data_IF_134801709526
#
_entry.id   IF_134801709526
#
_cell.length_a   1.000
_cell.length_b   1.000
_cell.length_c   1.000
_cell.angle_alpha   90.00
_cell.angle_beta   90.00
_cell.angle_gamma   90.00
#
_symmetry.space_group_name_H-M   'P 1'
#
loop_
_entity.id
_entity.type
_entity.pdbx_description
1 polymer ?
#
# COMPACT_ATOMS: atom_id res chain seq x y z
N UNK A 1 -5.18 33.61 -37.94
CA UNK A 1 -6.49 32.57 -38.07
C UNK A 1 -6.25 31.60 -38.81
N UNK A 2 -6.09 30.30 -39.17
CA UNK A 2 -5.76 29.60 -40.15
C UNK A 2 -7.11 29.77 -41.07
N UNK A 3 -6.39 29.74 -42.42
CA UNK A 3 -7.38 30.17 -43.54
C UNK A 3 -8.20 28.61 -43.62
N UNK A 4 -9.56 28.69 -44.59
CA UNK A 4 -10.15 27.70 -45.06
C UNK A 4 -9.26 26.01 -45.65
N UNK A 5 -8.38 26.35 -46.30
CA UNK A 5 -7.74 25.51 -47.30
C UNK A 5 -6.96 25.06 -46.09
N UNK A 6 -6.11 25.38 -44.94
CA UNK A 6 -5.30 24.69 -44.16
C UNK A 6 -6.48 24.02 -42.83
N UNK A 7 -7.79 24.35 -43.16
CA UNK A 7 -8.17 23.67 -42.10
C UNK A 7 -9.04 22.50 -42.82
N UNK A 8 -9.10 22.39 -43.66
CA UNK A 8 -9.85 21.44 -45.13
C UNK A 8 -8.78 20.20 -44.77
N UNK A 9 -7.56 20.68 -44.93
CA UNK A 9 -5.97 19.46 -44.89
C UNK A 9 -6.17 18.94 -43.45
N UNK A 10 -6.26 19.85 -42.45
CA UNK A 10 -6.44 19.03 -40.83
C UNK A 10 -7.00 18.06 -41.08
N UNK A 11 -8.22 18.69 -41.62
CA UNK A 11 -9.61 17.77 -41.33
C UNK A 11 -9.36 16.50 -42.10
N UNK A 12 -8.91 16.44 -43.35
CA UNK A 12 -8.39 15.13 -44.05
C UNK A 12 -7.45 14.38 -43.34
N UNK A 13 -6.20 15.07 -42.75
CA UNK A 13 -5.57 14.66 -41.45
C UNK A 13 -6.26 13.62 -40.38
N UNK A 14 -6.76 14.36 -39.79
CA UNK A 14 -8.11 14.08 -38.85
C UNK A 14 -8.57 12.48 -38.86
N UNK A 15 -9.73 12.46 -40.17
CA UNK A 15 -10.12 11.71 -40.61
C UNK A 15 -8.86 10.03 -40.56
N UNK A 16 -7.79 10.47 -41.55
CA UNK A 16 -7.21 9.65 -41.45
C UNK A 16 -6.21 8.86 -40.31
N UNK A 17 -6.12 9.89 -39.03
CA UNK A 17 -5.43 9.39 -38.28
C UNK A 17 -6.10 9.77 -37.01
N UNK A 18 -7.23 8.57 -36.52
CA UNK A 18 -8.64 8.60 -35.36
C UNK A 18 -7.89 8.92 -33.94
N UNK A 19 -6.42 9.01 -33.74
CA UNK A 19 -5.75 8.81 -32.54
C UNK A 19 -4.83 10.17 -31.77
N UNK A 20 -5.26 11.30 -33.42
CA UNK A 20 -4.30 12.42 -33.62
C UNK A 20 -3.57 12.89 -34.14
N UNK A 21 -2.75 13.51 -34.13
CA UNK A 21 -1.38 13.71 -34.94
C UNK A 21 -0.86 15.22 -34.48
N UNK A 22 0.68 15.03 -34.82
CA UNK A 22 1.19 15.95 -34.47
C UNK A 22 2.03 17.04 -35.51
N UNK A 23 1.69 18.47 -35.50
CA UNK A 23 2.94 19.09 -36.53
C UNK A 23 3.85 19.69 -35.82
N UNK A 24 4.71 19.22 -36.55
CA UNK A 24 6.13 19.70 -36.20
C UNK A 24 6.43 20.62 -37.32
N UNK A 25 7.25 21.85 -36.83
CA UNK A 25 7.98 22.85 -37.73
C UNK A 25 9.86 22.69 -37.11
N UNK A 26 10.05 22.95 -38.31
CA UNK A 26 11.82 22.45 -37.61
C UNK A 26 12.27 21.88 -37.11
N UNK A 27 11.23 20.43 -37.15
CA UNK A 27 12.16 19.72 -35.90
C UNK A 27 11.51 19.72 -35.03
N UNK A 28 10.76 20.44 -33.92
CA UNK A 28 9.85 21.11 -33.11
C UNK A 28 8.91 20.84 -32.88
N UNK A 29 8.04 20.01 -32.23
CA UNK A 29 6.28 20.23 -32.13
C UNK A 29 5.64 21.42 -32.03
N UNK A 30 5.37 22.02 -32.86
CA UNK A 30 4.33 23.06 -32.87
C UNK A 30 2.97 23.48 -31.94
N UNK A 31 1.97 22.49 -32.75
CA UNK A 31 1.11 21.80 -31.72
C UNK A 31 0.52 20.58 -32.01
N UNK A 32 -0.63 20.16 -31.26
CA UNK A 32 -0.93 18.73 -31.20
C UNK A 32 -2.04 18.93 -31.73
N UNK A 33 -3.14 18.43 -32.90
CA UNK A 33 -4.73 18.06 -32.96
C UNK A 33 -5.05 16.77 -32.40
N UNK A 34 -5.93 17.16 -31.81
CA UNK A 34 -6.33 15.70 -30.95
C UNK A 34 -8.04 15.47 -30.85
N UNK A 35 -8.54 14.24 -30.61
CA UNK A 35 -9.98 14.16 -31.01
C UNK A 35 -10.75 14.88 -30.08
N UNK A 36 -11.55 15.77 -29.84
CA UNK A 36 -11.91 16.53 -28.96
C UNK A 36 -12.25 15.73 -27.39
N UNK A 37 -12.56 14.03 -26.92
CA UNK A 37 -12.80 13.44 -25.93
C UNK A 37 -11.55 13.14 -25.49
N UNK A 38 -10.45 12.99 -26.66
CA UNK A 38 -8.60 13.16 -25.90
C UNK A 38 -8.13 14.07 -25.33
N UNK A 39 -8.31 15.50 -26.24
CA UNK A 39 -8.32 16.74 -25.72
C UNK A 39 -9.08 17.25 -24.39
N UNK A 40 -10.35 16.43 -23.81
CA UNK A 40 -11.17 16.50 -22.87
C UNK A 40 -10.43 15.81 -22.19
N UNK A 41 -10.09 14.89 -21.75
CA UNK A 41 -9.31 13.79 -21.33
C UNK A 41 -7.84 14.16 -20.32
N UNK A 42 -7.21 14.99 -21.67
CA UNK A 42 -6.13 15.78 -21.06
C UNK A 42 -6.04 16.75 -20.46
N UNK A 43 -7.19 17.54 -20.70
CA UNK A 43 -7.17 18.92 -20.04
C UNK A 43 -7.75 18.78 -18.83
N UNK A 44 -8.75 17.53 -18.32
CA UNK A 44 -9.27 17.07 -17.28
C UNK A 44 -7.99 16.48 -16.20
N UNK A 45 -7.22 15.29 -16.55
CA UNK A 45 -5.92 15.06 -16.47
C UNK A 45 -5.05 16.22 -15.68
N UNK A 46 -4.90 17.31 -16.63
CA UNK A 46 -4.29 18.26 -16.12
C UNK A 46 -4.85 19.32 -14.99
N UNK A 47 -6.03 19.40 -15.25
CA UNK A 47 -6.61 20.18 -14.36
C UNK A 47 -6.69 19.45 -13.38
N UNK A 48 -7.00 18.14 -12.86
CA UNK A 48 -6.66 17.20 -12.03
C UNK A 48 -5.54 17.86 -11.13
N UNK A 49 -4.92 17.28 -11.75
CA UNK A 49 -3.13 17.45 -11.33
C UNK A 49 -2.72 18.61 -11.15
N UNK A 50 -3.11 19.70 -11.05
CA UNK A 50 -3.01 20.96 -10.43
C UNK A 50 -3.27 21.42 -9.01
N UNK A 51 -4.65 20.38 -8.93
CA UNK A 51 -5.36 20.76 -7.80
C UNK A 51 -5.30 19.93 -6.51
N UNK A 52 -4.68 20.37 -5.63
CA UNK A 52 -4.49 20.32 -4.12
C UNK A 52 -5.51 19.06 -3.45
N UNK A 53 -4.79 18.57 -2.95
CA UNK A 53 -5.55 17.19 -2.17
C UNK A 53 -5.90 17.75 -0.85
N UNK A 54 -6.89 17.69 -0.62
CA UNK A 54 -7.86 18.08 0.41
C UNK A 54 -8.77 16.91 1.27
N UNK A 55 -9.68 15.98 0.39
CA UNK A 55 -10.74 14.83 0.69
C UNK A 55 -10.02 13.79 0.38
N UNK A 56 -9.70 12.42 1.24
CA UNK A 56 -9.48 11.44 1.00
C UNK A 56 -10.32 10.14 1.43
N UNK A 57 -11.18 9.61 0.70
CA UNK A 57 -11.28 8.37 1.08
C UNK A 57 -10.10 7.51 1.58
N UNK A 58 -10.32 6.63 2.63
CA UNK A 58 -9.57 6.06 3.57
C UNK A 58 -9.99 4.58 3.54
N UNK A 59 -10.10 3.38 2.29
CA UNK A 59 -10.65 2.40 2.85
C UNK A 59 -9.44 1.50 3.46
N UNK A 60 -10.27 0.82 4.44
CA UNK A 60 -9.48 -0.53 5.70
C UNK A 60 -8.79 1.08 6.69
N UNK A 61 -9.28 2.07 6.47
CA UNK A 61 -9.35 3.30 7.61
C UNK A 61 -9.14 2.26 9.25
N UNK A 62 -9.86 1.50 9.52
CA UNK A 62 -9.96 1.11 10.78
C UNK A 62 -9.17 -0.15 10.86
N UNK A 63 -8.24 -0.57 10.32
CA UNK A 63 -7.64 -1.84 10.26
C UNK A 63 -6.03 -0.91 11.00
N UNK A 64 -4.89 -1.86 11.26
CA UNK A 64 -3.84 -1.28 11.80
C UNK A 64 -3.03 -0.28 11.05
N UNK A 65 -2.85 -0.43 9.96
CA UNK A 65 -1.57 0.59 9.28
C UNK A 65 -2.51 1.65 8.98
N UNK A 66 -3.83 1.38 8.08
CA UNK A 66 -4.77 2.62 8.40
C UNK A 66 -5.37 3.58 9.29
N UNK A 67 -5.60 3.06 10.39
CA UNK A 67 -5.77 3.69 11.53
C UNK A 67 -4.74 5.17 11.96
N UNK A 68 -3.59 4.11 12.09
CA UNK A 68 -2.18 5.35 12.13
C UNK A 68 -1.84 6.24 10.80
N UNK A 69 -2.18 5.68 9.76
CA UNK A 69 -2.54 6.80 8.59
C UNK A 69 -3.74 7.60 8.73
N UNK A 70 -4.67 7.40 8.95
CA UNK A 70 -5.66 8.21 9.30
C UNK A 70 -5.64 9.37 10.05
N UNK A 71 -4.64 8.98 11.52
CA UNK A 71 -4.32 9.43 12.50
C UNK A 71 -3.63 10.75 11.85
N UNK A 72 -2.53 10.61 11.29
CA UNK A 72 -1.56 11.53 10.34
C UNK A 72 -1.91 12.61 9.60
N UNK A 73 -2.82 12.36 8.47
CA UNK A 73 -3.44 12.88 7.71
C UNK A 73 -4.40 13.88 8.89
N UNK A 74 -5.22 13.86 9.47
CA UNK A 74 -6.04 14.42 10.05
C UNK A 74 -5.27 15.54 11.15
N UNK A 75 -3.97 14.51 11.38
CA UNK A 75 -3.00 16.15 12.12
C UNK A 75 -2.29 17.05 10.99
N UNK A 76 -2.53 16.41 9.48
CA UNK A 76 -2.10 16.88 8.57
C UNK A 76 -3.18 18.41 8.18
N UNK A 77 -4.40 17.89 8.45
CA UNK A 77 -5.61 18.97 8.22
C UNK A 77 -6.17 18.17 7.05
N UNK A 78 -5.98 17.14 6.99
CA UNK A 78 -6.75 16.58 5.33
C UNK A 78 -7.93 16.03 6.00
N UNK A 79 -9.34 16.65 5.56
CA UNK A 79 -10.41 15.91 5.74
C UNK A 79 -10.37 13.93 5.09
N UNK A 80 -10.87 13.79 6.05
CA UNK A 80 -10.90 12.41 5.98
C UNK A 80 -12.04 11.75 5.87
N UNK A 81 -12.73 10.06 4.94
CA UNK A 81 -13.46 9.73 5.10
C UNK A 81 -13.18 8.36 5.07
N UNK A 82 -13.70 7.71 5.84
CA UNK A 82 -12.74 6.06 6.30
C UNK A 82 -13.93 5.22 5.88
N UNK A 83 -13.82 4.11 4.83
CA UNK A 83 -14.69 2.99 4.76
C UNK A 83 -14.07 2.11 5.08
N UNK A 84 -14.66 0.99 5.88
CA UNK A 84 -14.26 -0.16 6.71
C UNK A 84 -15.32 -1.18 7.23
N UNK A 85 -15.16 -2.14 6.52
CA UNK A 85 -16.47 -3.37 7.30
C UNK A 85 -15.72 -4.04 8.87
N UNK A 86 -15.06 -3.75 9.38
CA UNK A 86 -14.43 -4.19 10.56
C UNK A 86 -14.51 -5.19 11.04
N UNK A 87 -13.95 -6.37 9.84
CA UNK A 87 -13.44 -7.46 9.78
C UNK A 87 -12.37 -7.80 11.11
N UNK A 88 -11.42 -6.60 10.79
CA UNK A 88 -9.83 -6.80 11.35
C UNK A 88 -9.56 -5.63 11.89
N UNK A 89 -10.61 -4.51 11.53
CA UNK A 89 -10.60 -3.40 12.22
C UNK A 89 -11.03 -3.26 13.10
N UNK A 90 -11.04 -1.84 13.67
CA UNK A 90 -11.99 -1.43 15.37
C UNK A 90 -12.13 0.11 15.12
N UNK A 91 -13.49 0.46 15.33
CA UNK A 91 -14.23 1.62 15.19
C UNK A 91 -13.64 2.50 15.84
N UNK A 92 -13.43 2.11 16.89
CA UNK A 92 -12.79 3.61 17.96
C UNK A 92 -11.35 3.90 17.31
N UNK A 93 -10.69 3.26 16.55
CA UNK A 93 -9.23 3.54 16.06
C UNK A 93 -9.47 4.61 14.75
N UNK A 94 -10.61 4.65 14.36
CA UNK A 94 -11.20 6.03 13.61
C UNK A 94 -11.02 7.06 13.94
N UNK A 95 -10.59 7.20 15.47
CA UNK A 95 -11.31 8.59 16.07
C UNK A 95 -12.06 9.79 15.57
N UNK A 96 -12.15 11.01 15.28
CA UNK A 96 -12.78 11.85 14.87
C UNK A 96 -13.29 12.41 13.60
N UNK A 97 -12.56 11.14 12.90
CA UNK A 97 -12.78 10.94 10.74
C UNK A 97 -14.46 10.61 10.79
N UNK A 98 -14.76 10.73 9.82
CA UNK A 98 -15.82 10.16 9.92
C UNK A 98 -15.95 8.68 8.98
N UNK A 99 -16.70 8.47 9.27
CA UNK A 99 -16.91 6.81 9.70
C UNK A 99 -18.13 6.08 8.98
N UNK A 100 -17.42 5.13 7.69
CA UNK A 100 -18.81 4.65 6.65
C UNK A 100 -18.63 3.02 6.80
N UNK A 101 -19.65 2.49 7.72
CA UNK A 101 -19.24 1.32 7.85
C UNK A 101 -19.42 0.27 6.43
N UNK A 102 -19.13 -0.12 5.73
CA UNK A 102 -19.83 -1.30 4.86
C UNK A 102 -18.29 -1.92 4.20
N UNK A 103 -18.11 -2.93 2.95
CA UNK A 103 -17.20 -3.72 2.17
C UNK A 103 -16.94 -2.54 0.84
N UNK A 104 -16.05 -2.73 0.59
CA UNK A 104 -14.86 -1.55 -0.28
C UNK A 104 -15.28 -2.46 -1.87
N UNK A 105 -15.80 -3.68 -1.72
CA UNK A 105 -16.31 -4.50 -2.84
C UNK A 105 -17.81 -4.12 -3.38
N UNK A 106 -18.62 -3.77 -2.33
CA UNK A 106 -19.64 -3.45 -2.86
C UNK A 106 -20.14 -1.99 -3.80
N UNK A 107 -20.54 -2.33 -4.84
CA UNK A 107 -20.41 -1.23 -5.88
C UNK A 107 -21.85 -0.33 -5.92
N UNK A 108 -23.00 -0.77 -4.91
CA UNK A 108 -23.56 0.05 -4.82
C UNK A 108 -23.66 1.14 -3.60
N UNK A 109 -22.89 0.42 -2.56
CA UNK A 109 -22.26 1.15 -1.55
C UNK A 109 -20.96 2.34 -2.14
N UNK A 110 -19.91 1.48 -3.13
CA UNK A 110 -19.20 3.20 -2.98
C UNK A 110 -19.72 3.73 -4.40
N UNK A 111 -20.76 3.55 -5.29
CA UNK A 111 -21.62 4.65 -6.37
C UNK A 111 -21.93 5.51 -4.83
N UNK A 112 -22.57 5.22 -4.44
CA UNK A 112 -23.11 6.09 -3.55
C UNK A 112 -22.32 6.98 -2.19
N UNK A 113 -21.19 6.59 -2.16
CA UNK A 113 -20.10 7.18 -1.42
C UNK A 113 -19.78 8.10 -1.70
N UNK A 114 -18.94 7.56 -3.55
CA UNK A 114 -18.29 8.81 -4.41
C UNK A 114 -19.42 9.66 -4.85
N UNK A 115 -20.74 9.69 -4.81
CA UNK A 115 -21.70 10.32 -5.56
C UNK A 115 -21.52 11.60 -4.05
N UNK A 116 -22.05 11.08 -2.83
CA UNK A 116 -22.13 12.40 -1.72
C UNK A 116 -21.15 12.88 -1.37
N UNK A 117 -19.65 12.40 -1.46
CA UNK A 117 -18.29 12.49 -0.92
C UNK A 117 -17.97 13.48 -1.39
N UNK A 118 -17.40 13.41 -2.59
CA UNK A 118 -16.83 14.07 -3.63
C UNK A 118 -14.83 14.45 -3.55
N UNK A 119 -14.35 13.07 -3.33
CA UNK A 119 -12.62 12.66 -3.21
C UNK A 119 -12.03 13.44 -4.35
N UNK A 120 -10.94 14.10 -3.64
CA UNK A 120 -9.85 14.11 -4.13
C UNK A 120 -8.70 12.88 -4.76
N UNK A 121 -8.74 12.24 -3.69
CA UNK A 121 -8.12 10.87 -4.11
C UNK A 121 -8.41 9.99 -2.80
N UNK A 122 -7.98 8.43 -3.27
CA UNK A 122 -8.11 7.20 -1.95
C UNK A 122 -7.08 6.84 -1.93
N UNK A 123 -6.56 6.61 -0.62
CA UNK A 123 -5.88 5.26 0.06
C UNK A 123 -6.58 4.54 0.36
N UNK A 124 -5.54 2.71 -0.26
CA UNK A 124 -6.31 1.96 -0.46
C UNK A 124 -5.48 0.48 0.50
N UNK A 125 -6.10 0.24 1.86
CA UNK A 125 -5.33 -0.40 2.81
C UNK A 125 -6.31 -1.21 2.55
N UNK A 126 -7.88 -1.54 2.13
CA UNK A 126 -8.99 -2.74 2.34
C UNK A 126 -8.04 -3.53 2.24
N UNK A 127 -8.22 -5.19 2.44
CA UNK A 127 -7.53 -6.23 1.51
C UNK A 127 -7.57 -7.59 2.74
N UNK A 128 -8.03 -8.60 2.24
CA UNK A 128 -7.49 -9.87 3.07
C UNK A 128 -5.90 -10.49 2.70
N UNK A 129 -5.41 -10.30 4.31
CA UNK A 129 -3.87 -10.13 4.46
C UNK A 129 -3.25 -11.93 4.68
N UNK A 130 -3.78 -12.43 5.23
CA UNK A 130 -3.35 -13.48 5.98
C UNK A 130 -2.89 -14.69 4.89
N UNK A 131 -1.43 -15.05 4.68
CA UNK A 131 -0.58 -15.60 3.58
C UNK A 131 -1.32 -16.92 3.64
N UNK A 132 -1.57 -17.52 4.65
CA UNK A 132 -1.81 -19.10 5.17
C UNK A 132 -3.00 -19.54 4.47
N UNK A 133 -4.14 -18.29 5.01
CA UNK A 133 -5.65 -18.52 4.37
C UNK A 133 -5.38 -17.87 3.51
N UNK A 134 -4.51 -17.69 1.95
CA UNK A 134 -4.94 -17.16 0.92
C UNK A 134 -4.94 -18.68 0.31
N UNK A 135 -3.67 -19.62 0.77
CA UNK A 135 -3.43 -20.97 0.09
C UNK A 135 -4.53 -21.62 0.34
N UNK A 136 -5.20 -21.45 1.34
CA UNK A 136 -6.53 -22.54 1.81
C UNK A 136 -7.87 -22.29 1.43
N UNK A 137 -7.75 -20.79 0.80
CA UNK A 137 -8.66 -20.09 0.28
C UNK A 137 -8.60 -19.33 -0.88
N UNK A 138 -7.86 -19.42 -2.14
CA UNK A 138 -7.58 -18.48 -2.94
C UNK A 138 -8.58 -17.60 -3.38
N UNK A 139 -9.74 -17.94 -3.59
CA UNK A 139 -11.01 -17.43 -4.28
C UNK A 139 -11.29 -16.50 -3.32
N UNK A 140 -11.33 -16.36 -2.07
CA UNK A 140 -11.69 -15.10 -1.01
C UNK A 140 -10.39 -14.42 -1.62
N UNK A 141 -9.45 -14.34 -1.63
CA UNK A 141 -8.14 -13.47 -1.63
C UNK A 141 -8.80 -12.60 -3.44
N UNK A 142 -8.87 -13.50 -4.62
CA UNK A 142 -9.32 -12.99 -5.67
C UNK A 142 -10.48 -12.09 -5.62
N UNK A 143 -11.61 -12.59 -5.24
CA UNK A 143 -12.98 -12.08 -4.91
C UNK A 143 -12.36 -10.44 -4.39
N UNK A 144 -12.13 -10.47 -2.82
CA UNK A 144 -11.50 -9.51 -1.90
C UNK A 144 -10.66 -8.33 -3.09
N UNK A 145 -9.75 -8.81 -3.20
CA UNK A 145 -8.63 -7.82 -3.65
C UNK A 145 -8.47 -7.35 -5.41
N UNK A 146 -8.55 -8.38 -5.67
CA UNK A 146 -8.87 -7.92 -7.64
C UNK A 146 -10.58 -7.73 -7.40
N UNK A 147 -11.32 -8.36 -7.21
CA UNK A 147 -13.01 -7.89 -7.69
C UNK A 147 -12.96 -6.93 -7.09
N UNK A 148 -12.48 -6.73 -5.89
CA UNK A 148 -13.32 -5.71 -5.15
C UNK A 148 -12.27 -4.28 -5.35
N UNK A 149 -11.03 -4.01 -5.91
CA UNK A 149 -9.91 -3.78 -6.31
C UNK A 149 -10.77 -2.89 -7.36
N UNK A 150 -11.19 -3.71 -8.35
CA UNK A 150 -11.71 -3.57 -9.46
C UNK A 150 -12.95 -2.61 -9.34
N UNK A 151 -13.65 -2.73 -8.68
CA UNK A 151 -15.46 -2.23 -8.04
C UNK A 151 -14.61 -0.91 -7.58
N UNK A 152 -13.56 -0.59 -6.91
CA UNK A 152 -13.22 0.63 -6.78
C UNK A 152 -13.19 1.40 -7.55
N UNK A 153 -11.92 1.21 -8.59
CA UNK A 153 -11.04 1.75 -9.22
C UNK A 153 -12.28 2.29 -10.45
N UNK A 154 -13.10 1.37 -10.43
CA UNK A 154 -14.57 1.77 -11.88
C UNK A 154 -15.08 2.74 -11.02
N UNK A 155 -15.71 2.82 -9.98
CA UNK A 155 -16.50 4.01 -8.74
C UNK A 155 -15.59 5.46 -8.88
N UNK A 156 -14.09 5.29 -8.53
CA UNK A 156 -12.78 6.32 -8.84
C UNK A 156 -13.69 7.04 -10.20
N UNK A 157 -13.37 6.25 -11.41
CA UNK A 157 -12.97 6.69 -12.53
C UNK A 157 -14.13 7.38 -12.84
N UNK A 158 -15.51 6.57 -12.29
CA UNK A 158 -16.88 7.42 -12.96
C UNK A 158 -16.86 8.84 -12.06
N UNK A 159 -16.66 8.59 -11.16
CA UNK A 159 -16.80 10.06 -9.89
C UNK A 159 -15.73 10.89 -10.82
N UNK A 160 -14.66 10.74 -11.54
CA UNK A 160 -13.91 11.43 -11.76
C UNK A 160 -12.55 11.52 -10.61
N UNK A 161 -12.72 10.63 -9.61
CA UNK A 161 -11.37 10.87 -9.26
C UNK A 161 -9.91 10.08 -9.62
N UNK A 162 -8.72 10.34 -10.04
CA UNK A 162 -7.99 10.04 -10.58
C UNK A 162 -6.61 9.96 -9.63
N UNK A 163 -6.52 9.94 -7.98
CA UNK A 163 -5.79 9.79 -7.51
C UNK A 163 -5.49 8.59 -6.71
N UNK A 164 -4.33 7.75 -6.63
CA UNK A 164 -5.05 6.57 -5.66
C UNK A 164 -3.11 6.15 -5.00
N UNK A 165 -3.44 5.87 -3.68
CA UNK A 165 -2.55 5.47 -3.01
C UNK A 165 -2.80 3.91 -2.55
N UNK A 166 -1.99 2.82 -3.00
CA UNK A 166 -2.32 1.39 -2.74
C UNK A 166 -1.44 0.81 -1.94
N UNK A 167 -1.78 0.43 -0.73
CA UNK A 167 -1.23 -0.59 -0.09
C UNK A 167 -0.91 -2.03 -0.68
N UNK A 168 0.42 -2.04 -1.60
CA UNK A 168 0.66 -3.32 -1.78
C UNK A 168 1.92 -4.15 -0.73
N UNK A 169 2.35 -5.13 -1.28
CA UNK A 169 3.60 -6.08 -0.23
C UNK A 169 4.61 -6.47 -1.29
N UNK A 170 5.84 -6.12 -0.39
CA UNK A 170 7.12 -7.19 -0.36
C UNK A 170 7.17 -8.76 -1.10
N UNK A 171 5.38 -9.55 -0.50
CA UNK A 171 4.77 -10.63 -0.88
C UNK A 171 4.95 -10.69 -2.45
N UNK A 172 5.01 -9.62 -3.45
CA UNK A 172 4.78 -10.06 -4.71
C UNK A 172 6.13 -10.24 -5.44
N UNK A 173 7.48 -10.08 -4.66
CA UNK A 173 8.64 -10.73 -5.30
C UNK A 173 8.86 -12.38 -4.75
N UNK A 174 8.38 -12.78 -4.12
CA UNK A 174 8.08 -14.09 -3.70
C UNK A 174 9.30 -14.70 -3.14
N UNK A 175 10.33 -15.09 -3.72
CA UNK A 175 11.63 -15.39 -3.05
C UNK A 175 12.99 -15.08 -4.18
N UNK A 176 13.08 -13.86 -4.21
CA UNK A 176 13.69 -12.91 -4.27
C UNK A 176 15.33 -13.44 -4.60
N UNK A 177 16.26 -13.45 -5.63
CA UNK A 177 17.75 -13.94 -5.82
C UNK A 177 18.36 -12.70 -5.08
N UNK A 178 18.08 -11.49 -5.03
CA UNK A 178 19.16 -10.39 -4.55
C UNK A 178 18.16 -9.69 -3.50
N UNK A 179 19.31 -9.62 -2.43
CA UNK A 179 19.39 -8.78 -1.02
C UNK A 179 20.24 -7.68 -0.71
N UNK A 180 19.94 -6.51 -0.68
CA UNK A 180 18.45 -6.20 -0.78
C UNK A 180 17.64 -6.08 -1.87
N UNK A 181 16.36 -6.20 -2.17
CA UNK A 181 15.36 -6.43 -2.88
C UNK A 181 14.86 -4.55 -3.60
N UNK A 182 15.49 -4.74 -4.82
CA UNK A 182 15.04 -3.27 -5.71
C UNK A 182 13.63 -3.18 -6.39
N UNK A 183 13.20 -2.60 -6.87
CA UNK A 183 11.53 -2.34 -7.52
C UNK A 183 11.68 -2.62 -8.44
N UNK A 184 13.16 -3.09 -9.28
CA UNK A 184 13.10 -3.26 -10.85
C UNK A 184 13.65 -5.01 -10.55
N UNK A 185 13.35 -5.42 -9.37
CA UNK A 185 13.40 -7.19 -8.89
C UNK A 185 12.59 -8.23 -9.62
N UNK A 186 12.49 -9.19 -10.24
CA UNK A 186 11.80 -9.87 -11.06
C UNK A 186 10.35 -10.58 -9.72
N UNK A 187 9.42 -9.73 -10.15
CA UNK A 187 7.87 -10.07 -9.20
C UNK A 187 7.69 -11.44 -9.67
N UNK A 188 7.66 -12.71 -8.59
CA UNK A 188 7.33 -14.23 -8.87
C UNK A 188 6.69 -14.87 -7.59
N UNK A 189 5.55 -13.44 -7.06
CA UNK A 189 4.71 -14.41 -5.83
C UNK A 189 4.36 -15.54 -5.72
N UNK A 190 4.54 -16.07 -4.47
CA UNK A 190 4.79 -17.56 -4.12
C UNK A 190 3.48 -18.09 -3.37
N UNK A 191 2.74 -16.86 -3.07
CA UNK A 191 1.27 -17.19 -2.78
C UNK A 191 0.10 -16.50 -3.36
N UNK A 192 -1.13 -17.21 -3.00
CA UNK A 192 -2.68 -16.29 -3.84
C UNK A 192 -2.35 -14.66 -3.48
N UNK A 193 -1.88 -14.30 -1.97
CA UNK A 193 -1.90 -13.02 -1.27
C UNK A 193 -0.99 -12.27 -2.31
N UNK A 194 0.19 -13.02 -2.51
CA UNK A 194 1.06 -11.88 -3.16
C UNK A 194 0.86 -11.54 -4.64
N UNK A 195 0.11 -12.78 -4.76
CA UNK A 195 -0.61 -12.60 -6.33
C UNK A 195 -1.93 -11.45 -6.88
N UNK A 196 -2.54 -11.75 -5.74
CA UNK A 196 -3.46 -10.61 -5.82
C UNK A 196 -3.02 -9.18 -5.91
N UNK A 197 -1.81 -9.02 -4.94
CA UNK A 197 -1.63 -7.45 -4.56
C UNK A 197 -0.54 -7.30 -6.37
N UNK A 198 0.23 -8.16 -6.93
CA UNK A 198 1.06 -8.08 -7.89
C UNK A 198 -0.03 -7.70 -9.38
N UNK A 199 -1.07 -8.44 -8.92
CA UNK A 199 -2.32 -8.43 -10.16
C UNK A 199 -2.90 -6.97 -10.11
N UNK A 200 -3.39 -6.39 -8.85
CA UNK A 200 -3.99 -5.12 -8.68
C UNK A 200 -3.10 -3.60 -9.29
N UNK A 201 -1.85 -4.11 -8.82
CA UNK A 201 -0.63 -3.24 -9.48
C UNK A 201 -0.60 -3.12 -10.92
N UNK A 202 -0.55 -4.27 -11.76
CA UNK A 202 -1.22 -4.33 -12.81
C UNK A 202 -2.19 -3.68 -13.70
N UNK A 203 -3.39 -3.77 -12.97
CA UNK A 203 -4.48 -3.45 -13.62
C UNK A 203 -4.44 -1.76 -13.13
N UNK A 204 -3.78 -1.28 -12.15
CA UNK A 204 -3.75 0.15 -11.70
C UNK A 204 -2.74 0.54 -13.32
N UNK A 205 -1.87 0.31 -13.71
CA UNK A 205 -1.69 0.20 -14.96
C UNK A 205 -1.75 0.84 -16.10
N UNK A 206 -3.01 -0.49 -16.12
CA UNK A 206 -4.01 -0.39 -17.10
C UNK A 206 -4.69 0.96 -17.25
N UNK A 207 -5.61 1.13 -16.52
CA UNK A 207 -6.11 1.67 -15.62
C UNK A 207 -5.41 3.40 -15.90
N UNK A 208 -4.53 3.30 -15.58
CA UNK A 208 -3.94 4.54 -15.71
C UNK A 208 -4.06 4.83 -17.56
N UNK A 209 -2.94 3.67 -18.35
CA UNK A 209 -2.97 4.38 -19.95
C UNK A 209 -4.77 4.40 -20.48
N UNK A 210 -5.51 4.28 -19.95
CA UNK A 210 -7.12 4.13 -20.22
C UNK A 210 -7.73 5.22 -20.08
N UNK A 211 -7.41 5.20 -18.54
CA UNK A 211 -8.52 6.58 -17.59
C UNK A 211 -7.83 7.29 -16.99
N UNK A 212 -6.12 7.43 -17.25
CA UNK A 212 -5.24 8.73 -16.77
C UNK A 212 -5.52 8.47 -15.18
N UNK A 213 -5.39 7.70 -14.29
CA UNK A 213 -5.77 7.05 -13.24
C UNK A 213 -3.88 7.21 -12.72
N UNK A 214 -3.97 8.01 -12.11
CA UNK A 214 -2.35 8.35 -11.28
C UNK A 214 -2.31 7.57 -10.07
N UNK A 215 -1.51 6.21 -9.60
CA UNK A 215 -1.00 5.67 -8.48
C UNK A 215 0.44 5.10 -7.87
N UNK A 216 0.53 5.35 -6.98
CA UNK A 216 1.61 4.81 -6.42
C UNK A 216 1.11 3.72 -5.39
N UNK A 217 1.73 2.71 -5.42
CA UNK A 217 2.12 1.58 -4.80
C UNK A 217 2.71 1.51 -4.31
N UNK A 218 2.62 1.20 -2.86
CA UNK A 218 3.56 1.04 -2.06
C UNK A 218 3.84 -0.38 -1.52
N UNK A 219 4.98 -1.22 -1.75
CA UNK A 219 5.54 -2.35 -1.44
C UNK A 219 6.34 -2.59 -0.45
N UNK A 220 5.86 -2.80 1.26
CA UNK A 220 6.43 -2.38 2.29
C UNK A 220 6.59 -3.95 2.92
N UNK A 221 7.34 -3.69 3.77
CA UNK A 221 7.82 -5.16 4.31
C UNK A 221 6.81 -5.42 5.69
N UNK A 222 7.74 -5.79 6.40
CA UNK A 222 7.39 -5.81 8.13
C UNK A 222 6.89 -4.71 8.70
N UNK A 223 5.76 -4.64 8.63
CA UNK A 223 4.92 -3.59 9.80
C UNK A 223 4.39 -4.16 10.67
N UNK A 224 5.74 -2.79 11.84
CA UNK A 224 5.30 -3.28 13.15
C UNK A 224 5.61 -2.22 13.92
N UNK A 225 5.17 -1.98 15.49
CA UNK A 225 5.18 -1.15 16.41
C UNK A 225 3.45 -0.70 16.57
N UNK A 226 4.05 0.42 17.30
CA UNK A 226 2.24 0.97 17.61
C UNK A 226 2.19 2.48 17.91
N UNK A 227 0.99 3.34 18.18
CA UNK A 227 1.02 4.65 18.90
C UNK A 227 0.06 4.57 20.19
N UNK A 228 0.71 4.24 21.41
CA UNK A 228 -0.06 3.49 22.55
C UNK A 228 -0.66 4.89 23.01
N UNK A 229 -0.21 5.68 23.26
CA UNK A 229 -1.24 6.91 23.83
C UNK A 229 -2.25 7.36 22.69
N UNK A 230 -2.16 7.28 21.58
CA UNK A 230 -3.38 7.24 20.75
C UNK A 230 -4.38 6.37 20.66
N UNK A 231 -3.80 5.30 21.33
CA UNK A 231 -4.94 4.10 21.55
C UNK A 231 -5.04 2.91 20.31
N UNK A 232 -3.42 3.26 19.54
CA UNK A 232 -3.40 3.16 18.14
C UNK A 232 -2.51 1.72 18.03
N UNK A 233 -2.80 0.66 17.61
CA UNK A 233 -1.91 -0.78 17.51
C UNK A 233 -2.57 -1.92 16.64
N UNK A 234 -1.97 -3.22 16.72
CA UNK A 234 -2.22 -4.41 16.01
C UNK A 234 -3.56 -5.14 17.32
N UNK A 235 -5.16 -5.20 16.05
CA UNK A 235 -6.38 -5.49 17.38
C UNK A 235 -5.47 -6.87 17.84
N UNK A 236 -5.58 -6.79 19.43
CA UNK A 236 -5.36 -7.33 20.35
C UNK A 236 -6.64 -8.27 20.56
N UNK A 237 -7.53 -8.36 19.41
CA UNK A 237 -8.85 -9.27 20.02
C UNK A 237 -8.90 -10.19 18.71
N UNK A 238 -7.35 -10.25 17.94
CA UNK A 238 -7.60 -11.40 16.57
C UNK A 238 -6.03 -12.17 17.37
N UNK A 239 -6.32 -13.27 16.61
CA UNK A 239 -5.30 -14.61 17.00
C UNK A 239 -3.70 -13.70 16.04
N UNK A 240 -2.48 -13.67 16.83
CA UNK A 240 -1.41 -12.83 16.10
C UNK A 240 -0.67 -14.00 15.17
N UNK A 241 -0.82 -13.38 13.78
CA UNK A 241 0.04 -14.24 12.98
C UNK A 241 1.35 -13.85 12.53
N UNK A 242 1.88 -12.53 12.74
CA UNK A 242 2.82 -11.64 13.01
C UNK A 242 4.05 -12.32 13.92
N UNK A 243 5.33 -11.89 13.99
CA UNK A 243 6.25 -12.70 14.97
C UNK A 243 6.39 -12.28 15.55
N UNK A 244 6.81 -10.40 15.74
CA UNK A 244 6.67 -9.55 17.08
C UNK A 244 5.39 -9.38 18.46
N UNK A 245 3.97 -9.49 17.61
CA UNK A 245 3.26 -9.62 18.30
C UNK A 245 3.06 -10.85 19.04
N UNK A 246 3.29 -12.66 18.39
CA UNK A 246 3.11 -13.62 19.14
C UNK A 246 4.40 -13.64 20.64
N UNK A 247 5.82 -12.84 20.12
CA UNK A 247 7.18 -12.88 20.79
C UNK A 247 6.65 -12.35 22.36
N UNK A 248 5.58 -11.30 21.70
CA UNK A 248 4.92 -10.82 23.22
C UNK A 248 4.26 -11.08 23.96
N UNK A 249 3.09 -12.18 23.14
CA UNK A 249 2.10 -12.69 23.84
C UNK A 249 3.12 -13.71 25.05
N UNK A 250 4.19 -13.99 24.16
CA UNK A 250 5.02 -15.23 25.14
C UNK A 250 5.55 -14.29 26.26
N UNK A 251 5.86 -13.47 25.91
CA UNK A 251 6.65 -12.32 27.19
C UNK A 251 5.44 -12.05 28.02
N UNK A 252 3.86 -11.99 28.02
CA UNK A 252 2.88 -11.94 28.78
C UNK A 252 2.34 -12.88 29.46
N UNK A 253 3.25 -14.25 28.85
CA UNK A 253 2.60 -15.16 29.48
C UNK A 253 1.46 -15.69 28.69
N UNK A 254 0.58 -14.91 27.88
CA UNK A 254 -0.30 -15.78 27.18
C UNK A 254 -0.10 -17.30 26.30
N UNK A 255 1.23 -17.29 26.09
CA UNK A 255 1.73 -18.45 25.45
C UNK A 255 2.70 -19.10 26.13
N UNK A 256 2.93 -20.41 26.50
CA UNK A 256 3.84 -21.29 27.08
C UNK A 256 4.90 -21.15 26.55
N UNK A 257 5.32 -21.11 25.26
CA UNK A 257 6.98 -21.28 24.35
C UNK A 257 6.28 -20.10 22.99
N UNK A 258 7.20 -19.99 22.17
CA UNK A 258 6.99 -19.87 20.91
C UNK A 258 7.56 -20.36 20.04
N UNK A 259 7.04 -20.86 18.65
CA UNK A 259 7.68 -21.79 17.49
C UNK A 259 8.36 -21.00 16.53
N UNK A 260 9.87 -21.12 16.69
CA UNK A 260 10.35 -20.60 15.21
C UNK A 260 10.72 -21.36 14.32
N UNK A 261 10.20 -21.53 13.56
CA UNK A 261 10.45 -22.46 11.83
C UNK A 261 11.50 -22.43 11.30
N UNK A 262 12.02 -23.19 11.26
CA UNK A 262 13.35 -23.57 10.60
C UNK A 262 14.45 -23.09 11.27
N UNK A 263 15.78 -23.72 11.29
CA UNK A 263 17.35 -23.36 11.76
C UNK A 263 18.38 -23.65 10.56
N UNK A 264 17.76 -23.67 9.51
CA UNK A 264 18.99 -24.41 8.56
C UNK A 264 18.65 -23.17 7.28
N UNK A 265 18.22 -21.96 7.76
CA UNK A 265 18.32 -21.63 6.61
C UNK A 265 19.84 -20.76 6.49
N UNK A 266 20.36 -20.40 5.52
CA UNK A 266 21.06 -19.49 4.87
C UNK A 266 21.25 -17.87 5.17
N UNK A 267 21.78 -18.36 6.77
CA UNK A 267 21.86 -16.93 7.32
C UNK A 267 22.43 -17.57 8.74
N UNK A 268 22.73 -16.29 9.23
CA UNK A 268 24.15 -15.96 10.79
C UNK A 268 23.41 -16.98 11.41
N UNK A 269 22.47 -17.26 11.96
CA UNK A 269 21.57 -17.97 12.94
C UNK A 269 20.49 -19.45 12.62
N UNK A 270 21.09 -19.27 11.30
CA UNK A 270 20.33 -20.10 10.40
C UNK A 270 18.58 -19.98 10.39
N UNK A 271 18.08 -19.27 11.20
CA UNK A 271 16.48 -18.42 11.04
C UNK A 271 16.26 -17.73 10.20
N UNK A 272 15.26 -17.16 9.25
CA UNK A 272 14.88 -16.33 8.35
C UNK A 272 14.97 -15.02 8.92
N UNK A 273 15.31 -13.59 7.97
CA UNK A 273 15.79 -12.55 8.40
C UNK A 273 14.66 -11.92 7.34
N UNK A 274 13.92 -10.91 7.99
CA UNK A 274 12.89 -9.87 7.51
C UNK A 274 13.21 -8.63 8.29
N UNK A 275 12.72 -7.56 7.50
CA UNK A 275 12.84 -6.23 7.13
C UNK A 275 11.96 -5.69 7.92
N UNK A 276 11.98 -4.92 9.31
CA UNK A 276 10.76 -4.39 9.95
C UNK A 276 11.13 -3.17 9.89
N UNK A 277 9.87 -2.41 9.60
CA UNK A 277 9.29 -0.82 9.60
C UNK A 277 7.91 -0.71 10.13
N UNK A 278 8.49 1.00 11.22
CA UNK A 278 7.86 1.27 12.34
C UNK A 278 6.05 1.93 11.18
N UNK A 279 5.05 1.39 12.06
CA UNK A 279 3.78 1.51 11.29
C UNK A 279 3.68 3.02 10.97
N UNK A 280 4.48 4.06 11.98
CA UNK A 280 4.32 5.72 11.86
C UNK A 280 5.06 5.56 10.55
N UNK A 281 6.29 5.00 10.18
CA UNK A 281 7.23 5.35 9.28
C UNK A 281 6.32 4.99 8.19
N UNK A 282 5.84 4.34 8.11
CA UNK A 282 4.75 3.48 6.78
C UNK A 282 3.48 4.32 6.56
N UNK A 283 2.86 5.36 7.81
CA UNK A 283 1.82 6.14 7.15
C UNK A 283 2.08 7.80 6.41
N UNK A 284 3.79 7.66 6.92
CA UNK A 284 4.12 9.01 6.30
C UNK A 284 4.51 8.46 5.24
N UNK A 285 5.12 7.40 4.68
CA UNK A 285 5.38 7.03 3.17
C UNK A 285 4.04 7.03 2.74
N UNK A 286 3.13 6.70 2.89
CA UNK A 286 1.32 6.77 2.27
C UNK A 286 1.25 8.60 2.13
N UNK A 287 1.70 9.48 3.28
CA UNK A 287 0.93 11.14 3.02
C UNK A 287 2.20 11.23 1.63
N UNK A 288 3.47 10.96 1.76
CA UNK A 288 4.75 11.43 0.56
C UNK A 288 4.06 10.78 -0.52
N UNK A 289 3.60 9.66 -0.47
CA UNK A 289 3.35 9.20 -1.64
C UNK A 289 1.94 9.88 -2.51
N UNK A 290 0.95 10.40 -1.36
CA UNK A 290 -0.48 10.96 -1.55
C UNK A 290 0.48 12.46 -2.01
N UNK A 291 1.37 12.82 -1.33
CA UNK A 291 2.02 14.37 -2.23
C UNK A 291 2.65 14.01 -3.48
N UNK A 292 2.88 12.92 -3.60
CA UNK A 292 3.31 12.45 -4.91
C UNK A 292 2.57 12.79 -6.09
N UNK A 293 1.15 12.73 -5.87
CA UNK A 293 0.12 12.55 -6.67
C UNK A 293 0.06 13.96 -7.07
N UNK A 294 -0.23 14.85 -6.53
CA UNK A 294 -0.33 16.33 -6.57
C UNK A 294 0.38 17.24 -7.89
N UNK A 295 1.72 16.27 -7.89
CA UNK A 295 2.23 16.97 -8.79
C UNK A 295 2.86 16.39 -9.93
N UNK A 296 2.75 15.01 -9.96
CA UNK A 296 3.23 13.77 -10.81
C UNK A 296 1.90 12.82 -11.09
N UNK A 297 2.01 11.98 -12.33
CA UNK A 297 0.93 11.79 -13.08
C UNK A 297 1.84 10.48 -13.24
N UNK A 298 0.75 9.39 -13.60
CA UNK A 298 1.14 7.95 -13.63
C UNK A 298 1.63 6.91 -12.67
N UNK A 299 2.10 5.60 -13.23
CA UNK A 299 2.01 4.45 -11.81
C UNK A 299 3.68 5.10 -10.96
N UNK A 300 3.50 4.60 -10.00
CA UNK A 300 4.85 4.81 -9.55
C UNK A 300 4.75 3.52 -8.26
N UNK A 301 5.79 3.04 -8.26
CA UNK A 301 6.17 1.89 -7.26
C UNK A 301 7.45 1.88 -6.72
N UNK A 302 6.77 2.17 -5.27
CA UNK A 302 8.21 2.53 -4.29
C UNK A 302 8.32 0.81 -2.88
N UNK A 303 9.49 0.32 -2.76
CA UNK A 303 9.78 -0.67 -1.74
C UNK A 303 9.62 0.38 -0.20
N UNK A 304 9.16 0.15 0.83
CA UNK A 304 9.57 0.61 2.04
C UNK A 304 9.68 -0.12 2.98
N UNK A 305 10.83 0.01 3.61
CA UNK A 305 11.28 -0.96 4.33
C UNK A 305 12.78 -0.04 5.00
N UNK A 306 13.35 -0.44 6.07
CA UNK A 306 14.25 0.20 6.71
C UNK A 306 15.64 -0.35 5.51
N UNK A 307 15.85 -0.89 5.17
CA UNK A 307 16.98 -1.69 4.53
C UNK A 307 17.82 -2.42 5.47
N UNK A 308 17.71 -2.93 6.74
CA UNK A 308 17.91 -3.68 7.74
C UNK A 308 16.93 -4.96 8.21
N UNK A 309 17.67 -5.68 7.86
CA UNK A 309 17.20 -7.34 7.98
C UNK A 309 17.53 -7.54 9.67
N UNK A 310 16.54 -8.22 10.22
CA UNK A 310 16.85 -8.63 11.71
C UNK A 310 16.46 -10.63 11.24
N UNK A 311 17.00 -11.32 11.87
CA UNK A 311 16.73 -12.59 12.01
C UNK A 311 15.22 -12.56 13.01
N UNK A 312 14.96 -14.28 13.09
CA UNK A 312 13.53 -14.52 14.37
C UNK A 312 13.95 -14.21 15.31
N UNK A 313 15.83 -14.88 15.89
CA UNK A 313 16.48 -14.89 17.06
C UNK A 313 17.12 -13.66 17.36
N UNK A 314 17.32 -12.83 17.01
CA UNK A 314 17.79 -11.15 16.86
C UNK A 314 16.04 -10.64 17.35
N UNK A 315 15.23 -10.80 16.59
CA UNK A 315 13.80 -10.63 17.30
C UNK A 315 13.50 -10.83 18.69
N UNK A 316 13.39 -12.15 18.84
CA UNK A 316 13.30 -12.57 20.31
C UNK A 316 14.16 -12.31 21.38
N UNK A 317 15.48 -12.08 21.18
CA UNK A 317 16.46 -11.17 21.82
C UNK A 317 16.46 -9.59 22.20
N UNK A 318 15.56 -8.75 21.29
CA UNK A 318 15.51 -7.89 21.48
C UNK A 318 14.29 -7.22 22.26
N UNK A 319 13.03 -8.38 22.18
CA UNK A 319 11.96 -8.53 22.87
C UNK A 319 12.30 -8.99 24.57
N UNK A 320 13.34 -9.88 24.44
CA UNK A 320 13.96 -10.30 26.09
C UNK A 320 14.35 -8.92 26.63
N UNK A 321 15.41 -8.08 25.97
CA UNK A 321 15.86 -7.05 26.24
C UNK A 321 15.42 -6.04 26.89
N UNK A 322 13.92 -5.98 25.75
CA UNK A 322 12.87 -4.44 25.83
C UNK A 322 12.03 -5.01 27.65
N UNK A 323 11.54 -6.33 27.67
CA UNK A 323 10.36 -6.98 28.33
C UNK A 323 11.44 -7.08 29.61
N UNK A 324 12.10 -7.41 29.67
CA UNK A 324 12.64 -8.38 30.63
C UNK A 324 12.25 -9.71 30.80
N UNK A 325 11.85 -10.24 29.89
CA UNK A 325 11.39 -11.48 30.52
C UNK A 325 11.64 -12.86 29.49
N UNK A 326 12.30 -13.66 30.02
CA UNK A 326 12.23 -14.86 29.49
C UNK A 326 11.35 -15.00 27.95
N UNK A 327 11.93 -15.74 27.58
CA UNK A 327 10.76 -16.44 25.99
C UNK A 327 11.32 -17.58 26.08
N UNK A 328 10.76 -18.44 26.42
CA UNK A 328 10.64 -19.74 25.64
C UNK A 328 10.72 -20.03 24.32
N UNK A 329 10.97 -20.88 23.76
CA UNK A 329 11.14 -21.19 22.24
C UNK A 329 11.44 -23.05 21.83
N UNK A 330 10.98 -23.09 21.09
CA UNK A 330 11.15 -24.67 20.20
C UNK A 330 11.34 -24.33 18.87
N UNK A 331 12.04 -25.13 18.31
CA UNK A 331 12.19 -25.01 17.00
C UNK A 331 11.58 -25.86 16.16
N UNK A 332 10.64 -25.74 15.42
CA UNK A 332 9.80 -26.19 14.22
C UNK A 332 10.70 -26.56 12.89
N UNK A 333 9.65 -27.19 11.88
CA UNK A 333 10.05 -27.50 10.52
C UNK A 333 9.81 -26.04 10.24
N UNK A 334 10.68 -25.94 8.38
CA UNK A 334 10.34 -24.26 7.90
C UNK A 334 8.77 -24.68 7.10
N UNK A 335 8.38 -23.11 7.03
CA UNK A 335 7.23 -22.77 6.26
C UNK A 335 7.67 -23.14 5.01
N UNK A 336 6.34 -24.26 4.77
CA UNK A 336 6.61 -24.31 2.79
C UNK A 336 6.60 -22.83 2.66
N UNK A 337 7.57 -22.44 1.32
CA UNK A 337 7.46 -21.12 0.14
C UNK A 337 8.01 -19.52 1.41
N UNK A 338 8.82 -19.98 2.82
CA UNK A 338 9.39 -19.46 3.07
C UNK A 338 10.65 -18.60 2.96
N UNK A 339 10.91 -17.41 2.32
CA UNK A 339 11.81 -17.41 2.03
C UNK A 339 13.36 -16.80 2.77
N UNK A 340 13.96 -17.47 2.69
CA UNK A 340 14.93 -17.00 3.79
C UNK A 340 15.43 -15.54 3.94
N UNK A 341 15.39 -14.67 2.73
CA UNK A 341 15.59 -13.30 3.43
C UNK A 341 14.66 -12.53 2.56
N UNK A 342 14.14 -11.43 3.13
CA UNK A 342 13.65 -10.23 2.34
C UNK A 342 13.87 -9.23 3.43
N UNK A 343 14.95 -8.22 2.40
CA UNK A 343 14.83 -6.99 3.18
C UNK A 343 15.03 -5.90 1.45
N UNK A 344 14.43 -4.81 1.85
CA UNK A 344 14.28 -4.39 1.16
C UNK A 344 15.67 -2.93 0.35
N UNK A 345 15.71 -2.46 -0.66
CA UNK A 345 16.34 -1.14 -1.11
C UNK A 345 15.39 -0.46 -1.15
N UNK A 346 15.51 0.35 -0.07
CA UNK A 346 14.38 1.89 -0.09
C UNK A 346 15.17 3.01 -0.45
N UNK A 347 16.03 2.80 -0.88
CA UNK A 347 17.22 4.02 -1.88
C UNK A 347 16.00 5.11 -3.32
N UNK A 348 15.16 4.41 -3.45
CA UNK A 348 14.04 5.27 -4.86
C UNK A 348 13.47 5.20 -3.76
N UNK A 349 12.31 5.55 -2.85
CA UNK A 349 11.88 6.05 -1.92
C UNK A 349 12.12 7.01 -1.42
N UNK A 350 13.43 6.89 -1.03
CA UNK A 350 14.79 8.13 -0.16
C UNK A 350 15.01 9.36 -0.92
N UNK A 351 15.04 8.88 -2.06
CA UNK A 351 15.56 9.92 -3.36
C UNK A 351 14.54 10.71 -4.24
N UNK A 352 13.29 10.07 -4.13
CA UNK A 352 12.10 10.86 -4.89
C UNK A 352 10.90 11.23 -4.18
N UNK A 353 10.89 10.46 -2.96
CA UNK A 353 10.08 11.02 -1.92
C UNK A 353 10.96 11.94 -0.82
N UNK A 354 11.94 11.73 -0.56
CA UNK A 354 12.45 12.01 1.16
C UNK A 354 12.63 11.63 2.08
N UNK A 355 11.76 9.86 2.28
CA UNK A 355 10.91 9.32 3.34
C UNK A 355 12.82 8.43 3.60
N UNK A 356 12.18 8.78 4.85
CA UNK A 356 13.50 7.82 5.73
C UNK A 356 12.76 7.09 7.06
N UNK A 357 13.36 6.02 7.00
CA UNK A 357 13.06 5.44 8.14
C UNK A 357 13.26 5.73 10.09
N UNK A 358 12.67 6.85 10.81
CA UNK A 358 12.84 7.15 12.00
C UNK A 358 12.85 6.03 13.52
N UNK A 359 12.48 5.42 12.95
CA UNK A 359 11.94 4.07 14.48
C UNK A 359 13.21 2.98 14.12
N UNK A 360 13.98 2.35 15.07
CA UNK A 360 14.63 1.70 14.98
C UNK A 360 13.91 0.43 15.98
N UNK A 361 14.62 -0.91 16.07
CA UNK A 361 13.94 -1.94 16.13
C UNK A 361 13.25 -2.00 17.64
N UNK A 362 14.47 -1.11 18.44
CA UNK A 362 14.21 -0.82 20.00
C UNK A 362 13.00 0.00 19.97
N UNK A 363 12.80 0.90 19.25
CA UNK A 363 11.38 1.45 19.33
C UNK A 363 9.97 1.13 18.91
N UNK A 364 10.38 -0.03 17.55
CA UNK A 364 9.38 -0.99 17.41
C UNK A 364 8.85 -1.67 18.71
N UNK A 365 10.02 -2.57 19.22
CA UNK A 365 9.16 -3.15 20.34
C UNK A 365 8.77 -2.56 21.03
N UNK A 366 9.40 -1.65 22.02
CA UNK A 366 8.73 -0.83 23.14
C UNK A 366 7.58 -0.52 22.80
N UNK A 367 6.86 0.07 21.50
CA UNK A 367 5.98 0.60 21.45
C UNK A 367 4.73 -0.07 21.13
N UNK A 368 5.42 -1.57 20.68
CA UNK A 368 4.44 -2.86 20.64
C UNK A 368 4.42 -3.21 21.84
N UNK A 369 4.93 -3.20 22.83
CA UNK A 369 4.89 -3.56 24.08
C UNK A 369 4.37 -3.04 25.01
N UNK A 370 4.77 -1.52 24.86
CA UNK A 370 3.68 -0.91 25.67
C UNK A 370 2.14 -0.64 25.37
N UNK A 371 1.66 -1.34 24.01
CA UNK A 371 0.46 -1.24 23.62
C UNK A 371 -0.32 -2.43 24.22
N UNK A 372 0.61 -3.77 24.32
CA UNK A 372 0.21 -5.32 23.97
C UNK A 372 -0.09 -5.44 25.78
N UNK A 373 0.49 -4.48 26.77
CA UNK A 373 0.38 -4.64 27.76
C UNK A 373 -1.23 -3.88 28.46
N UNK A 374 -1.50 -3.22 27.93
CA UNK A 374 -2.59 -1.86 28.24
C UNK A 374 -3.87 -3.02 28.31
#
# INVERSE_FOLDING_TARGET
MLDNKTISELYQAFAASPNGFLIVDSGSPSFAVLPYKAYKALRQSQANSSKKINKILVTGGAGYIGSHTVRLLREQNYEVVVLDNLSTGRGEAVGDAKFIEGDFSDRDLLDRVFLEERFDAVMHFAASIKVDESVANPAKYYESNVVGGINLVNAMVKAGVVRLVFSSSAAVYGEPQISPIGEESVCHPTNPYGETKLCFENILKWYSGAYGLSSVSLRYFNAAGALPEAGLGYNRSLDHTHLIPRVLDAALGKTSEIEVFGNDYDTSDGTCIRDYVHVLDLAAAHILALTKLETDSGTHIYNVGTGRGYSVLEIIDEVMEVTGRMIPMKIGARRAGDPGRLVANSQKIQRELGWKPEYDLKSIIQSSWDWQKQ
#
